data_IF_195518919130
#
_entry.id   IF_195518919130
#
_cell.length_a   1.000
_cell.length_b   1.000
_cell.length_c   1.000
_cell.angle_alpha   90.00
_cell.angle_beta   90.00
_cell.angle_gamma   90.00
#
_symmetry.space_group_name_H-M   'P 1'
#
loop_
_entity.id
_entity.type
_entity.pdbx_description
1 polymer ?
#
# COMPACT_ATOMS: atom_id res chain seq x y z
N UNK A 1 49.22 -26.34 28.72
CA UNK A 1 48.77 -25.49 29.61
C UNK A 1 49.21 -24.06 28.37
N UNK A 2 48.25 -23.14 28.03
CA UNK A 2 47.21 -22.83 27.44
C UNK A 2 47.19 -22.66 26.15
N UNK A 3 46.78 -24.01 25.66
CA UNK A 3 46.08 -23.40 23.94
C UNK A 3 45.16 -23.07 23.43
N UNK A 4 44.03 -21.96 23.84
CA UNK A 4 42.87 -22.11 23.84
C UNK A 4 43.00 -20.19 24.21
N UNK A 5 43.41 -19.49 23.88
CA UNK A 5 42.97 -18.23 23.77
C UNK A 5 43.09 -17.87 22.30
N UNK A 6 42.12 -18.55 22.14
CA UNK A 6 41.15 -17.84 20.82
C UNK A 6 40.95 -16.51 20.73
N UNK A 7 41.50 -15.32 20.37
CA UNK A 7 40.45 -14.19 20.34
C UNK A 7 39.59 -14.51 19.36
N UNK A 8 38.62 -14.51 19.57
CA UNK A 8 36.83 -14.77 18.49
C UNK A 8 37.27 -13.02 18.88
N UNK A 9 37.00 -11.74 17.66
CA UNK A 9 36.32 -10.75 17.76
C UNK A 9 35.12 -10.84 18.29
N UNK A 10 34.69 -10.05 19.33
CA UNK A 10 33.83 -10.08 19.58
C UNK A 10 32.97 -9.22 19.03
N UNK A 11 33.08 -8.27 17.95
CA UNK A 11 33.09 -6.97 17.74
C UNK A 11 32.52 -7.20 16.49
N UNK A 12 30.56 -7.70 16.18
CA UNK A 12 30.78 -7.59 14.89
C UNK A 12 30.56 -5.85 13.74
N UNK A 13 31.45 -5.96 13.02
CA UNK A 13 31.75 -4.80 12.65
C UNK A 13 30.36 -4.04 12.40
N UNK A 14 29.97 -2.84 12.64
CA UNK A 14 28.86 -1.83 12.51
C UNK A 14 28.69 -2.07 11.30
N UNK A 15 27.36 -3.21 11.05
CA UNK A 15 27.08 -2.81 9.56
C UNK A 15 26.97 -1.12 9.10
N UNK A 16 27.42 -0.51 8.59
CA UNK A 16 27.28 0.77 8.06
C UNK A 16 26.13 0.49 7.22
N UNK A 17 24.76 1.31 7.71
CA UNK A 17 23.84 1.18 6.45
C UNK A 17 24.11 2.23 5.67
N UNK A 18 24.06 1.34 4.28
CA UNK A 18 24.88 1.84 2.74
C UNK A 18 23.67 2.89 2.56
N UNK A 19 23.81 3.98 2.48
CA UNK A 19 22.29 5.38 2.62
C UNK A 19 21.86 5.42 1.45
N UNK A 20 22.43 4.62 0.26
CA UNK A 20 21.68 3.69 -0.88
C UNK A 20 20.74 2.52 -1.10
N UNK A 21 20.35 1.50 0.23
CA UNK A 21 19.75 0.86 0.78
C UNK A 21 18.95 2.05 1.44
N UNK A 22 18.97 2.22 2.22
CA UNK A 22 18.19 3.18 3.01
C UNK A 22 17.15 3.94 2.50
N UNK A 23 17.53 4.66 1.14
CA UNK A 23 16.87 4.90 0.17
C UNK A 23 16.36 4.48 0.05
N UNK A 24 16.34 3.09 -0.90
CA UNK A 24 15.44 2.37 -1.61
C UNK A 24 14.26 1.48 -0.35
N UNK A 25 14.77 1.29 0.91
CA UNK A 25 13.47 0.82 1.51
C UNK A 25 12.66 2.04 2.07
N UNK A 26 13.28 3.60 2.28
CA UNK A 26 11.81 3.88 2.32
C UNK A 26 11.13 4.66 1.30
N UNK A 27 11.84 4.15 -0.08
CA UNK A 27 10.87 4.17 -1.03
C UNK A 27 9.80 3.00 -1.46
N UNK A 28 10.74 1.77 -1.70
CA UNK A 28 9.48 0.79 -0.91
C UNK A 28 8.26 0.55 0.17
N UNK A 29 8.74 1.21 1.35
CA UNK A 29 7.59 1.57 2.26
C UNK A 29 6.79 2.54 1.67
N UNK A 30 6.71 3.57 1.18
CA UNK A 30 5.87 4.83 1.21
C UNK A 30 5.42 4.50 -0.55
N UNK A 31 5.90 3.59 -1.55
CA UNK A 31 5.19 3.42 -2.78
C UNK A 31 3.91 2.49 -2.21
N UNK A 32 3.97 1.46 -1.99
CA UNK A 32 2.67 1.43 -1.68
C UNK A 32 1.34 2.07 -0.42
N UNK A 33 1.42 2.66 0.73
CA UNK A 33 0.16 3.55 0.75
C UNK A 33 0.52 4.73 -0.39
N UNK A 34 1.54 5.48 -0.78
CA UNK A 34 1.13 6.19 -1.92
C UNK A 34 0.43 5.35 -2.74
N UNK A 35 0.38 4.48 -3.49
CA UNK A 35 -0.37 3.34 -4.65
C UNK A 35 -1.41 3.46 -4.20
N UNK A 36 -1.73 3.10 -2.88
CA UNK A 36 -3.11 2.92 -1.87
C UNK A 36 -4.45 3.91 -2.29
N UNK A 37 -3.88 5.30 -2.03
CA UNK A 37 -4.32 6.59 -2.72
C UNK A 37 -4.52 6.99 -3.84
N UNK A 38 -3.74 6.44 -4.60
CA UNK A 38 -3.92 6.65 -6.37
C UNK A 38 -4.95 5.50 -6.53
N UNK A 39 -5.16 4.71 -6.46
CA UNK A 39 -6.63 3.84 -6.25
C UNK A 39 -7.57 4.80 -6.22
N UNK A 40 -8.11 4.84 -5.09
CA UNK A 40 -9.44 6.64 -5.32
C UNK A 40 -9.48 6.75 -6.20
N UNK A 41 -8.90 8.12 -7.27
CA UNK A 41 -8.78 8.86 -8.26
C UNK A 41 -8.96 7.66 -9.65
N UNK A 42 -8.35 6.48 -9.30
CA UNK A 42 -8.49 5.74 -10.78
C UNK A 42 -9.96 4.92 -10.71
N UNK A 43 -10.27 4.77 -9.45
CA UNK A 43 -11.94 4.46 -9.50
C UNK A 43 -13.01 5.15 -9.91
N UNK A 44 -12.52 6.47 -9.36
CA UNK A 44 -13.44 7.39 -9.54
C UNK A 44 -13.43 7.44 -11.23
N UNK A 45 -12.41 7.72 -11.86
CA UNK A 45 -11.99 7.50 -13.56
C UNK A 45 -12.71 6.66 -14.26
N UNK A 46 -12.49 5.11 -13.88
CA UNK A 46 -13.38 4.21 -14.28
C UNK A 46 -14.51 4.15 -14.23
N UNK A 47 -15.08 4.20 -12.94
CA UNK A 47 -16.62 3.98 -12.59
C UNK A 47 -17.06 5.22 -13.76
N UNK A 48 -16.35 5.98 -14.00
CA UNK A 48 -17.16 7.45 -14.91
C UNK A 48 -16.56 6.95 -16.17
N UNK A 49 -16.46 5.48 -16.85
CA UNK A 49 -16.02 5.74 -18.56
C UNK A 49 -14.74 6.37 -18.98
N UNK A 50 -13.90 7.09 -17.98
CA UNK A 50 -12.60 7.64 -18.66
C UNK A 50 -11.75 7.63 -19.30
N UNK A 51 -11.67 6.09 -18.81
CA UNK A 51 -10.71 5.12 -18.93
C UNK A 51 -11.09 3.42 -19.74
N UNK A 52 -12.30 3.75 -20.81
CA UNK A 52 -12.60 2.83 -21.77
C UNK A 52 -11.62 2.58 -22.95
N UNK A 53 -10.71 3.43 -23.27
CA UNK A 53 -9.71 3.08 -24.03
C UNK A 53 -8.85 1.88 -23.15
N UNK A 54 -8.57 1.84 -22.66
CA UNK A 54 -7.90 0.72 -21.45
C UNK A 54 -8.61 -0.67 -21.65
N UNK A 55 -7.98 -1.75 -21.76
CA UNK A 55 -8.59 -3.11 -21.65
C UNK A 55 -9.15 -3.28 -20.38
N UNK A 56 -9.84 -4.09 -20.64
CA UNK A 56 -10.62 -3.97 -19.16
C UNK A 56 -10.03 -5.33 -18.27
N UNK A 57 -9.20 -5.96 -19.13
CA UNK A 57 -8.64 -7.19 -18.08
C UNK A 57 -6.98 -6.12 -17.16
N UNK A 58 -6.30 -4.86 -17.89
CA UNK A 58 -5.39 -3.85 -17.86
C UNK A 58 -5.94 -3.24 -16.41
N UNK A 59 -7.22 -3.03 -16.33
CA UNK A 59 -8.23 -2.02 -15.69
C UNK A 59 -8.01 -2.56 -14.06
N UNK A 60 -8.81 -4.40 -14.43
CA UNK A 60 -8.67 -5.34 -13.03
C UNK A 60 -7.34 -5.28 -13.03
N UNK A 61 -6.00 -5.69 -13.09
CA UNK A 61 -4.73 -5.89 -12.51
C UNK A 61 -4.91 -4.75 -11.87
N UNK A 62 -4.42 -2.98 -12.02
CA UNK A 62 -4.61 -2.17 -11.42
C UNK A 62 -5.36 -1.98 -10.11
N UNK A 63 -6.43 -3.10 -9.56
CA UNK A 63 -6.81 -3.74 -8.04
C UNK A 63 -6.51 -4.48 -7.59
N UNK A 64 -5.68 -5.59 -7.98
CA UNK A 64 -4.96 -6.74 -7.38
C UNK A 64 -4.10 -5.96 -5.80
N UNK A 65 -3.49 -5.15 -5.69
CA UNK A 65 -2.47 -4.73 -4.50
C UNK A 65 -3.61 -4.93 -3.67
N UNK A 66 -4.80 -3.88 -4.02
CA UNK A 66 -5.34 -3.73 -3.06
C UNK A 66 -6.51 -4.80 -1.79
N UNK A 67 -6.00 -6.50 -2.93
CA UNK A 67 -6.76 -7.42 -2.31
C UNK A 67 -6.42 -7.61 -0.52
N UNK A 68 -5.09 -7.23 0.07
CA UNK A 68 -4.70 -7.54 1.63
C UNK A 68 -6.22 -6.72 2.44
N UNK A 69 -5.98 -5.25 1.81
CA UNK A 69 -7.35 -4.82 2.55
C UNK A 69 -8.28 -5.20 2.94
N UNK A 70 -8.48 -6.02 2.13
CA UNK A 70 -9.98 -6.07 1.76
C UNK A 70 -10.38 -7.16 3.03
N UNK A 71 -9.18 -8.22 2.90
CA UNK A 71 -9.49 -8.73 4.28
C UNK A 71 -9.07 -8.67 5.53
N UNK A 72 -8.72 -7.10 6.08
CA UNK A 72 -8.86 -7.24 7.09
C UNK A 72 -10.27 -6.12 7.90
N UNK A 73 -11.53 -6.44 8.64
CA UNK A 73 -12.52 -6.09 8.70
C UNK A 73 -12.59 -4.16 8.93
N UNK A 74 -12.03 -4.47 9.71
CA UNK A 74 -11.64 -2.70 10.65
C UNK A 74 -11.06 -1.76 9.50
N UNK A 75 -10.18 -2.46 8.52
CA UNK A 75 -9.15 -1.37 7.07
C UNK A 75 -10.34 -1.68 5.94
N UNK A 76 -10.61 -2.54 5.67
CA UNK A 76 -11.93 -2.69 4.42
C UNK A 76 -12.76 -1.54 4.40
N UNK A 77 -13.16 -1.01 5.64
CA UNK A 77 -14.64 -0.45 5.84
C UNK A 77 -14.10 1.44 5.65
N UNK A 78 -13.08 1.33 6.47
CA UNK A 78 -12.81 2.64 5.80
C UNK A 78 -11.85 2.84 4.59
N UNK A 79 -11.60 2.20 4.03
CA UNK A 79 -10.79 1.97 2.63
C UNK A 79 -12.06 1.97 2.06
N UNK A 80 -13.02 1.15 1.60
CA UNK A 80 -14.10 1.32 1.03
C UNK A 80 -15.21 2.79 0.67
N UNK A 81 -14.97 3.61 2.25
CA UNK A 81 -15.78 5.01 2.15
C UNK A 81 -14.20 5.73 1.33
N UNK A 82 -13.39 5.44 1.68
CA UNK A 82 -12.60 6.68 0.85
C UNK A 82 -12.76 6.07 -0.57
N UNK A 83 -12.82 5.10 -1.18
CA UNK A 83 -13.21 4.90 -2.45
C UNK A 83 -14.11 5.47 -2.95
N UNK A 84 -15.72 5.41 -2.21
CA UNK A 84 -16.35 5.92 -2.32
C UNK A 84 -16.76 7.29 -2.16
N UNK A 85 -16.11 8.24 -1.36
CA UNK A 85 -15.76 9.64 -1.72
C UNK A 85 -15.21 10.20 -2.91
N UNK A 86 -14.52 9.52 -3.46
CA UNK A 86 -13.97 9.97 -4.36
C UNK A 86 -14.99 9.53 -5.79
N UNK A 87 -15.82 8.58 -5.67
CA UNK A 87 -16.86 8.54 -6.82
C UNK A 87 -17.97 9.32 -6.65
N UNK A 88 -18.61 9.22 -5.58
CA UNK A 88 -19.89 10.05 -4.92
C UNK A 88 -19.94 11.47 -5.02
N UNK A 89 -20.99 12.18 -5.43
CA UNK A 89 -21.46 13.59 -4.96
C UNK A 89 -20.80 14.05 -3.88
N UNK A 90 -19.78 15.40 -3.69
CA UNK A 90 -20.05 15.39 -1.75
C UNK A 90 -21.43 15.79 -1.40
N UNK A 91 -22.05 16.06 -2.02
CA UNK A 91 -23.62 16.43 -1.61
C UNK A 91 -24.70 15.49 -1.71
N UNK A 92 -24.01 14.07 -1.64
CA UNK A 92 -24.92 12.96 -1.48
C UNK A 92 -25.50 12.70 0.11
N UNK A 93 -26.19 11.94 0.34
CA UNK A 93 -26.80 11.77 1.61
C UNK A 93 -25.96 10.54 1.98
N UNK A 94 -25.66 10.93 3.25
CA UNK A 94 -24.60 9.47 3.77
C UNK A 94 -25.17 8.63 3.74
N UNK A 95 -24.60 7.38 3.20
CA UNK A 95 -24.62 5.90 3.35
C UNK A 95 -24.78 5.16 4.25
N UNK A 96 -25.92 4.31 5.03
CA UNK A 96 -25.65 3.41 5.52
C UNK A 96 -24.42 2.78 5.37
N UNK A 97 -23.83 3.29 5.71
CA UNK A 97 -22.21 2.00 6.19
C UNK A 97 -23.15 0.73 7.29
N UNK A 98 -23.35 0.11 6.63
CA UNK A 98 -23.76 -1.09 7.46
C UNK A 98 -22.78 -1.87 8.06
N UNK A 99 -22.12 -1.77 8.56
CA UNK A 99 -20.62 -2.23 9.50
C UNK A 99 -19.87 -2.07 10.53
N UNK A 100 -21.13 -2.29 11.56
CA UNK A 100 -21.36 -2.25 13.00
C UNK A 100 -20.48 -4.04 13.49
#
# INVERSE_FOLDING_TARGET
MNIFTTDHPLSPEPVRPNPRNRRRLLFLLISYPVYLILVGPFWALDGRHHLDFIPERIRFACYLPTFPIWFIPHVRGRYADYMDWWYLDPNSADRETGWD
#
